data_IF_829053098594
#
_entry.id   IF_829053098594
#
_cell.length_a   1.000
_cell.length_b   1.000
_cell.length_c   1.000
_cell.angle_alpha   90.00
_cell.angle_beta   90.00
_cell.angle_gamma   90.00
#
_symmetry.space_group_name_H-M   'P 1'
#
loop_
_entity.id
_entity.type
_entity.pdbx_description
1 polymer ?
#
# COMPACT_ATOMS: atom_id res chain seq x y z
N UNK A 1 -13.37 7.66 1.54
CA UNK A 1 -12.77 7.28 2.47
C UNK A 1 -11.87 6.67 2.60
N UNK A 2 -10.54 6.44 3.28
CA UNK A 2 -9.13 5.89 3.04
C UNK A 2 -8.91 5.55 4.51
N UNK A 3 -7.87 4.55 4.50
CA UNK A 3 -7.57 3.58 5.30
C UNK A 3 -6.23 4.00 5.30
N UNK A 4 -4.94 4.36 6.85
CA UNK A 4 -4.10 4.33 6.98
C UNK A 4 -3.44 2.92 7.78
N UNK A 5 -2.54 2.26 6.92
CA UNK A 5 -2.21 0.88 7.18
C UNK A 5 -0.69 0.61 7.46
N UNK A 6 -0.15 0.69 8.88
CA UNK A 6 1.77 0.76 9.00
C UNK A 6 1.79 -1.41 8.17
N UNK A 7 3.24 -0.91 7.61
CA UNK A 7 3.68 -1.84 6.86
C UNK A 7 4.42 -2.72 8.16
N UNK A 8 4.65 -3.79 8.18
CA UNK A 8 5.44 -4.90 8.98
C UNK A 8 6.77 -4.15 8.40
N UNK A 9 7.34 -4.73 10.15
CA UNK A 9 9.61 -4.37 9.82
C UNK A 9 10.04 -3.15 9.63
N UNK A 10 9.07 -1.95 9.39
CA UNK A 10 9.37 -0.40 9.18
C UNK A 10 9.42 -0.91 7.77
N UNK A 11 9.15 -1.39 7.00
CA UNK A 11 9.09 -1.98 5.24
C UNK A 11 8.69 -0.67 4.86
N UNK A 12 9.62 0.06 3.68
CA UNK A 12 9.74 1.50 2.81
C UNK A 12 8.12 1.09 2.02
N UNK A 13 6.99 2.18 1.97
CA UNK A 13 6.24 2.23 1.64
C UNK A 13 6.44 2.34 0.15
N UNK A 14 7.25 3.30 -0.38
CA UNK A 14 7.75 3.69 -1.82
C UNK A 14 8.42 1.85 -2.26
N UNK A 15 8.35 0.89 -1.55
CA UNK A 15 9.31 -0.14 -2.37
C UNK A 15 7.63 -0.98 -2.54
N UNK A 16 6.91 -1.26 -1.62
CA UNK A 16 5.54 -1.70 -1.60
C UNK A 16 4.46 -0.95 -2.74
N UNK A 17 4.72 0.58 -3.01
CA UNK A 17 4.09 0.96 -4.26
C UNK A 17 4.52 0.87 -5.43
N UNK A 18 6.00 0.65 -5.70
CA UNK A 18 6.42 0.64 -6.79
C UNK A 18 6.10 -1.21 -6.96
N UNK A 19 6.51 -1.64 -6.65
CA UNK A 19 6.00 -3.15 -6.74
C UNK A 19 4.42 -3.43 -7.34
N UNK A 20 3.53 -2.90 -6.63
CA UNK A 20 2.46 -2.58 -6.63
C UNK A 20 1.64 -1.85 -7.93
N UNK A 21 2.45 -0.98 -8.22
CA UNK A 21 2.33 -0.36 -9.89
C UNK A 21 2.28 -1.53 -11.14
N UNK A 22 3.40 -1.89 -10.54
CA UNK A 22 3.71 -2.84 -11.80
C UNK A 22 2.70 -4.11 -12.12
N UNK A 23 2.09 -4.36 -11.16
CA UNK A 23 0.67 -5.06 -11.30
C UNK A 23 -0.47 -4.32 -11.35
N UNK A 24 -0.59 -2.93 -11.73
CA UNK A 24 -1.54 -1.87 -11.98
C UNK A 24 -2.46 -2.00 -10.40
N UNK A 25 -1.62 -2.21 -9.82
CA UNK A 25 -2.40 -1.92 -8.09
C UNK A 25 -1.58 -0.59 -7.54
N UNK A 26 -3.03 0.54 -7.66
CA UNK A 26 -2.48 1.73 -6.93
C UNK A 26 -2.78 2.13 -5.73
N UNK A 27 -1.68 2.17 -4.63
CA UNK A 27 -1.77 2.74 -3.70
C UNK A 27 -0.94 3.91 -3.28
N UNK A 28 -1.08 4.68 -2.24
CA UNK A 28 -0.20 6.09 -1.66
C UNK A 28 0.47 5.81 -0.98
N UNK A 29 1.83 6.20 -0.94
CA UNK A 29 2.81 5.63 0.00
C UNK A 29 2.93 7.26 1.13
N UNK A 30 3.33 6.22 2.26
CA UNK A 30 2.89 7.21 3.78
C UNK A 30 3.57 8.61 3.55
N UNK A 31 4.89 8.44 2.45
CA UNK A 31 5.92 9.52 2.50
C UNK A 31 5.37 10.45 2.02
N UNK A 32 4.42 10.35 0.94
CA UNK A 32 4.06 11.77 -0.06
C UNK A 32 3.02 12.48 1.04
N UNK A 33 3.37 11.83 2.56
CA UNK A 33 2.70 12.54 3.79
C UNK A 33 3.21 13.36 4.17
N UNK A 34 4.74 13.59 4.19
CA UNK A 34 5.16 13.74 5.53
C UNK A 34 6.95 14.23 4.51
N UNK A 35 7.15 15.59 5.41
CA UNK A 35 8.67 16.19 5.23
C UNK A 35 9.65 15.24 5.45
N UNK A 36 9.53 14.13 6.58
CA UNK A 36 10.84 13.49 6.97
C UNK A 36 9.85 11.62 6.66
N UNK A 37 11.11 11.35 6.83
CA UNK A 37 10.87 9.25 6.93
C UNK A 37 9.92 8.59 8.12
N UNK A 38 9.56 9.40 8.71
CA UNK A 38 8.25 9.25 9.54
C UNK A 38 7.09 8.40 9.40
N UNK A 39 6.73 8.32 8.16
CA UNK A 39 5.69 7.30 7.42
C UNK A 39 6.46 6.21 6.38
N UNK A 40 7.33 6.36 6.46
CA UNK A 40 7.91 5.48 5.47
C UNK A 40 7.41 4.14 5.54
N UNK A 41 7.33 3.93 6.65
CA UNK A 41 6.05 2.32 6.83
C UNK A 41 4.85 2.32 6.81
N UNK A 42 4.46 3.37 6.49
CA UNK A 42 2.75 3.53 6.01
C UNK A 42 2.04 3.75 4.63
N UNK A 43 1.28 2.95 4.61
CA UNK A 43 -0.10 3.28 3.44
C UNK A 43 -1.02 3.48 3.74
N UNK A 44 -1.30 4.35 2.32
CA UNK A 44 -3.05 4.96 2.40
C UNK A 44 -3.73 4.45 1.32
N UNK A 45 -4.64 3.60 1.57
CA UNK A 45 -5.37 2.38 1.00
C UNK A 45 -6.94 3.35 0.64
N UNK A 46 -7.08 3.83 -0.55
CA UNK A 46 -8.54 4.35 -0.99
C UNK A 46 -9.81 3.03 -0.60
N UNK A 47 -10.34 3.29 0.00
CA UNK A 47 -11.90 2.28 0.07
C UNK A 47 -13.06 3.53 0.04
N UNK A 48 -13.16 4.36 -1.16
CA UNK A 48 -13.92 4.75 -1.76
C UNK A 48 -15.12 4.26 -2.51
N UNK A 49 -14.61 3.51 -2.94
CA UNK A 49 -15.52 2.59 -4.07
C UNK A 49 -16.23 0.95 -3.48
N UNK A 50 -17.37 1.07 -4.00
CA UNK A 50 -17.38 -0.29 -3.71
C UNK A 50 -16.78 -1.60 -3.93
N UNK A 51 -16.94 -2.38 -2.46
CA UNK A 51 -15.73 -3.23 -2.69
C UNK A 51 -16.26 -4.21 -3.43
N UNK A 52 -15.38 -4.67 -4.85
CA UNK A 52 -16.21 -5.98 -6.03
C UNK A 52 -15.11 -6.77 -6.03
N UNK A 53 -15.01 -7.89 -6.43
CA UNK A 53 -13.69 -8.85 -6.61
C UNK A 53 -12.68 -8.45 -7.20
N UNK A 54 -12.66 -7.58 -8.04
CA UNK A 54 -11.36 -6.66 -8.50
C UNK A 54 -10.54 -5.98 -6.99
N UNK A 55 -11.32 -5.15 -6.59
CA UNK A 55 -10.74 -4.84 -5.58
C UNK A 55 -10.29 -6.01 -4.42
N UNK A 56 -11.33 -7.05 -4.01
CA UNK A 56 -10.50 -8.04 -3.38
C UNK A 56 -9.30 -8.72 -4.07
N UNK A 57 -9.03 -8.98 -5.03
CA UNK A 57 -8.23 -9.33 -5.64
C UNK A 57 -6.85 -8.48 -5.46
N UNK A 58 -6.97 -7.60 -5.89
CA UNK A 58 -6.35 -6.32 -5.66
C UNK A 58 -5.72 -6.65 -4.38
N UNK A 59 -6.46 -5.87 -3.07
CA UNK A 59 -5.82 -6.15 -2.19
C UNK A 59 -5.43 -7.53 -1.63
N UNK A 60 -5.79 -8.69 -1.85
CA UNK A 60 -4.98 -10.10 -1.53
C UNK A 60 -3.64 -9.93 -2.51
N UNK A 61 -3.58 -9.57 -3.39
CA UNK A 61 -2.12 -9.81 -3.99
C UNK A 61 -1.20 -8.45 -3.53
N UNK A 62 -1.61 -7.39 -3.26
CA UNK A 62 -1.31 -6.19 -2.24
C UNK A 62 -0.63 -7.03 -1.13
N UNK A 63 -0.79 -7.76 -0.12
CA UNK A 63 -0.66 -8.57 1.16
C UNK A 63 0.26 -9.44 0.59
N UNK A 64 -0.02 -10.01 -0.47
CA UNK A 64 1.73 -10.93 -1.41
C UNK A 64 2.69 -9.84 -1.37
N UNK A 65 2.16 -9.36 -2.09
CA UNK A 65 3.98 -8.29 -2.47
C UNK A 65 4.42 -7.80 -1.23
N UNK A 66 3.65 -7.91 -0.44
CA UNK A 66 4.54 -7.05 1.15
C UNK A 66 5.13 -8.16 1.81
N UNK A 67 4.53 -9.42 2.01
CA UNK A 67 5.05 -10.53 2.66
C UNK A 67 6.30 -10.67 1.51
N UNK A 68 6.35 -10.93 0.05
CA UNK A 68 7.26 -11.22 -0.65
C UNK A 68 8.56 -10.19 -0.62
N UNK A 69 8.19 -8.63 0.10
CA UNK A 69 9.01 -7.59 0.05
C UNK A 69 9.79 -7.88 1.68
N UNK A 70 9.30 -8.48 2.36
CA UNK A 70 9.55 -8.67 3.95
C UNK A 70 11.63 -9.38 4.00
#
# INVERSE_FOLDING_TARGET
MSLWVELPQQLSSKRVCDAALKEQILVSPGLMFSNSLRFDAFLRISCGWTVDREVERALTRLGQIVTELL
#
